data_IF_366567221735
#
_entry.id   IF_366567221735
#
_cell.length_a   1.000
_cell.length_b   1.000
_cell.length_c   1.000
_cell.angle_alpha   90.00
_cell.angle_beta   90.00
_cell.angle_gamma   90.00
#
_symmetry.space_group_name_H-M   'P 1'
#
loop_
_entity.id
_entity.type
_entity.pdbx_description
1 polymer ?
#
# COMPACT_ATOMS: atom_id res chain seq x y z
N UNK A 1 21.57 13.57 -19.32
CA UNK A 1 20.43 12.46 -19.35
C UNK A 1 19.89 11.80 -20.73
N UNK A 2 20.61 12.44 -21.55
CA UNK A 2 20.59 11.30 -23.04
C UNK A 2 20.73 9.78 -23.54
N UNK A 3 21.99 9.69 -22.59
CA UNK A 3 22.43 8.41 -22.56
C UNK A 3 21.87 7.31 -21.58
N UNK A 4 20.98 7.84 -20.91
CA UNK A 4 20.28 6.92 -19.54
C UNK A 4 18.92 6.00 -19.99
N UNK A 5 17.98 6.88 -21.03
CA UNK A 5 16.64 6.57 -21.38
C UNK A 5 17.04 5.41 -22.61
N UNK A 6 16.03 3.95 -21.96
CA UNK A 6 16.32 3.12 -23.16
C UNK A 6 14.54 3.02 -23.84
N UNK A 7 14.75 4.42 -23.97
CA UNK A 7 12.87 4.40 -24.81
C UNK A 7 12.89 6.27 -25.63
N UNK A 8 12.31 6.10 -26.47
CA UNK A 8 12.23 8.03 -27.01
C UNK A 8 11.27 8.33 -26.25
N UNK A 9 11.43 9.45 -26.06
CA UNK A 9 10.56 10.82 -25.28
C UNK A 9 10.62 12.25 -26.29
N UNK A 10 9.55 12.88 -26.59
CA UNK A 10 8.92 13.67 -26.88
C UNK A 10 8.64 14.60 -26.47
N UNK A 11 9.02 15.49 -25.88
CA UNK A 11 8.52 16.40 -25.26
C UNK A 11 8.41 17.98 -25.74
N UNK A 12 6.92 17.98 -25.81
CA UNK A 12 6.31 19.51 -27.11
C UNK A 12 5.90 20.65 -26.30
N UNK A 13 6.57 21.62 -26.66
CA UNK A 13 6.51 23.08 -26.22
C UNK A 13 6.30 24.11 -27.53
N UNK A 14 4.90 24.59 -27.03
CA UNK A 14 4.55 24.99 -28.21
C UNK A 14 4.44 24.49 -29.71
N UNK A 15 5.43 24.91 -30.57
CA UNK A 15 5.38 24.32 -32.01
C UNK A 15 6.94 23.48 -31.74
N UNK A 16 7.57 23.82 -30.81
CA UNK A 16 9.35 22.71 -30.57
C UNK A 16 9.04 21.38 -30.00
N UNK A 17 9.41 20.59 -30.47
CA UNK A 17 9.59 19.16 -30.31
C UNK A 17 11.28 18.83 -29.77
N UNK A 18 11.29 18.03 -28.37
CA UNK A 18 12.83 17.90 -28.10
C UNK A 18 12.70 16.25 -27.74
N UNK A 19 13.57 16.15 -28.46
CA UNK A 19 13.47 14.11 -28.37
C UNK A 19 14.57 14.10 -26.98
N UNK A 20 14.20 13.39 -26.19
CA UNK A 20 14.96 12.55 -25.01
C UNK A 20 15.16 11.39 -25.31
N UNK A 21 16.32 10.42 -24.48
CA UNK A 21 16.46 9.23 -24.55
C UNK A 21 16.62 8.71 -26.06
N UNK A 22 16.50 7.70 -26.97
CA UNK A 22 16.68 6.91 -28.35
C UNK A 22 16.67 8.21 -29.30
N UNK A 23 17.37 8.05 -29.93
CA UNK A 23 17.67 9.24 -30.92
C UNK A 23 17.49 8.61 -32.60
N UNK A 24 16.62 7.88 -32.71
CA UNK A 24 16.33 7.59 -34.20
C UNK A 24 14.97 8.00 -34.84
N UNK A 25 14.90 7.63 -35.90
CA UNK A 25 14.20 8.17 -36.93
C UNK A 25 12.25 7.50 -36.69
N UNK A 26 12.15 7.19 -35.81
CA UNK A 26 11.07 5.94 -35.30
C UNK A 26 10.03 7.32 -34.43
N UNK A 27 8.97 7.22 -35.03
CA UNK A 27 7.98 7.81 -33.89
C UNK A 27 8.26 7.68 -32.32
N UNK A 28 8.04 8.75 -31.69
CA UNK A 28 8.93 8.46 -30.22
C UNK A 28 7.77 7.49 -29.48
N UNK A 29 8.22 6.61 -28.29
CA UNK A 29 7.27 5.93 -27.64
C UNK A 29 6.32 7.03 -26.82
N UNK A 30 6.79 7.94 -26.51
CA UNK A 30 5.78 8.81 -25.36
C UNK A 30 6.18 10.26 -26.15
N UNK A 31 5.13 10.97 -26.56
CA UNK A 31 4.62 11.96 -26.27
C UNK A 31 3.92 13.34 -25.37
N UNK A 32 5.08 13.96 -24.50
CA UNK A 32 4.17 14.63 -23.66
C UNK A 32 4.16 16.09 -23.51
N UNK A 33 2.84 16.70 -24.05
CA UNK A 33 2.74 18.31 -24.35
C UNK A 33 3.23 18.79 -22.45
N UNK A 34 4.18 19.93 -22.61
CA UNK A 34 4.61 20.85 -21.67
C UNK A 34 3.87 21.83 -21.39
N UNK A 35 2.97 22.13 -20.50
CA UNK A 35 1.97 22.97 -20.60
C UNK A 35 2.79 24.24 -19.44
N UNK A 36 3.23 23.72 -18.89
CA UNK A 36 4.21 24.67 -18.10
C UNK A 36 5.69 24.17 -17.77
N UNK A 37 6.19 24.91 -17.86
CA UNK A 37 8.66 24.93 -18.22
C UNK A 37 8.86 24.41 -16.66
N UNK A 38 7.85 25.06 -15.65
CA UNK A 38 8.36 24.55 -14.28
C UNK A 38 8.23 23.65 -14.13
N UNK A 39 8.00 22.40 -14.73
CA UNK A 39 8.10 20.69 -14.80
C UNK A 39 9.24 20.26 -14.59
N UNK A 40 10.04 20.75 -15.40
CA UNK A 40 11.59 20.55 -15.72
C UNK A 40 12.26 20.74 -14.22
N UNK A 41 12.27 21.69 -13.62
CA UNK A 41 12.85 22.17 -12.38
C UNK A 41 12.17 21.60 -11.44
N UNK A 42 10.98 21.31 -11.10
CA UNK A 42 10.21 21.04 -10.10
C UNK A 42 10.88 18.97 -10.02
N UNK A 43 10.50 18.90 -11.40
CA UNK A 43 11.62 17.10 -11.60
C UNK A 43 12.33 17.07 -11.04
N UNK A 44 13.32 17.71 -11.72
CA UNK A 44 15.05 17.51 -11.22
C UNK A 44 15.05 18.08 -9.32
N UNK A 45 14.40 19.32 -8.73
CA UNK A 45 14.41 19.40 -7.79
C UNK A 45 14.29 18.46 -6.68
N UNK A 46 12.77 17.62 -6.83
CA UNK A 46 12.02 17.29 -6.02
C UNK A 46 11.50 15.48 -6.77
N UNK A 47 12.33 15.00 -8.13
CA UNK A 47 11.86 14.11 -8.27
C UNK A 47 10.33 13.50 -8.25
N UNK A 48 9.83 12.73 -7.92
CA UNK A 48 8.53 12.08 -7.74
C UNK A 48 7.85 13.39 -7.47
N UNK A 49 7.79 13.96 -6.43
CA UNK A 49 6.68 14.38 -5.83
C UNK A 49 7.08 15.91 -6.43
N UNK A 50 8.01 16.09 -7.53
CA UNK A 50 7.59 17.61 -8.50
C UNK A 50 6.87 16.72 -9.36
N UNK A 51 7.59 15.76 -10.17
CA UNK A 51 6.55 14.85 -11.15
C UNK A 51 5.05 15.02 -10.66
N UNK A 52 4.85 14.28 -9.68
CA UNK A 52 3.38 14.57 -9.13
C UNK A 52 2.45 15.63 -9.17
N UNK A 53 2.91 16.52 -8.72
CA UNK A 53 2.53 18.09 -7.93
C UNK A 53 2.37 18.64 -9.40
N UNK A 54 3.28 18.48 -10.33
CA UNK A 54 2.96 18.92 -12.23
C UNK A 54 1.92 18.58 -12.62
N UNK A 55 1.33 16.94 -12.59
CA UNK A 55 0.76 16.38 -12.85
C UNK A 55 -0.85 16.68 -12.07
N UNK A 56 -0.76 17.31 -11.18
CA UNK A 56 -1.89 17.25 -10.05
C UNK A 56 -2.59 18.94 -10.58
N UNK A 57 -1.22 19.60 -11.04
CA UNK A 57 -1.84 20.99 -11.69
C UNK A 57 -1.63 21.07 -13.49
N UNK A 58 -1.55 19.67 -14.04
CA UNK A 58 -1.78 20.00 -15.56
C UNK A 58 -0.38 20.65 -15.94
N UNK A 59 0.48 20.77 -15.48
CA UNK A 59 1.74 21.41 -15.83
C UNK A 59 2.32 20.49 -17.29
N UNK A 60 1.91 19.16 -17.45
CA UNK A 60 2.15 18.49 -18.82
C UNK A 60 0.41 17.39 -19.08
N UNK A 61 0.66 16.98 -20.29
CA UNK A 61 0.12 15.93 -20.95
C UNK A 61 0.06 15.31 -21.36
N UNK A 62 -0.20 14.04 -21.13
CA UNK A 62 0.14 12.87 -22.54
C UNK A 62 -0.53 13.15 -23.68
N UNK A 63 0.25 12.93 -24.44
CA UNK A 63 -0.42 13.52 -26.43
C UNK A 63 0.06 11.56 -26.94
N UNK A 64 0.81 11.19 -26.31
CA UNK A 64 0.98 9.77 -27.10
C UNK A 64 1.57 8.76 -25.93
N UNK A 65 0.83 7.46 -26.01
CA UNK A 65 1.55 6.48 -24.96
C UNK A 65 0.40 7.26 -23.69
N UNK A 66 1.13 6.37 -22.30
CA UNK A 66 0.19 6.45 -21.19
C UNK A 66 1.39 6.93 -20.05
N UNK A 67 0.69 7.56 -19.10
CA UNK A 67 1.90 7.87 -18.00
C UNK A 67 2.11 6.82 -17.09
N UNK A 68 1.50 5.48 -16.68
CA UNK A 68 1.71 4.59 -16.20
C UNK A 68 2.85 3.61 -16.98
N UNK A 69 3.50 3.61 -18.07
CA UNK A 69 4.46 2.90 -19.13
C UNK A 69 5.32 3.87 -19.37
N UNK A 70 5.12 5.66 -18.88
CA UNK A 70 6.10 6.21 -18.72
C UNK A 70 7.00 6.27 -17.55
N UNK A 71 6.12 6.25 -16.47
CA UNK A 71 6.34 6.09 -15.03
C UNK A 71 7.10 4.81 -15.08
N UNK A 72 6.73 3.78 -15.31
CA UNK A 72 7.23 2.55 -15.15
C UNK A 72 8.78 2.80 -16.18
N UNK A 73 8.75 2.79 -17.32
CA UNK A 73 9.68 3.24 -17.92
C UNK A 73 10.86 3.82 -17.36
N UNK A 74 10.46 4.69 -16.75
CA UNK A 74 11.50 5.64 -15.98
C UNK A 74 11.87 5.05 -14.61
N UNK A 75 11.27 4.31 -14.18
CA UNK A 75 11.83 3.34 -12.59
C UNK A 75 12.85 2.20 -12.89
N UNK A 76 12.68 1.45 -14.60
CA UNK A 76 13.44 0.71 -14.76
C UNK A 76 14.49 1.11 -15.21
N UNK A 77 14.90 2.32 -15.71
CA UNK A 77 16.57 3.68 -16.32
C UNK A 77 16.69 3.98 -14.77
N UNK A 78 16.00 3.78 -13.50
CA UNK A 78 16.41 4.22 -12.29
C UNK A 78 17.00 5.43 -12.39
N UNK A 79 15.98 6.50 -13.36
CA UNK A 79 16.39 8.01 -12.96
C UNK A 79 15.94 8.47 -11.74
N UNK A 80 15.87 8.15 -10.57
CA UNK A 80 15.67 8.40 -9.56
C UNK A 80 17.29 8.79 -8.82
N UNK A 81 17.99 7.39 -9.08
CA UNK A 81 19.06 7.20 -8.36
C UNK A 81 20.21 8.22 -8.93
N UNK A 82 19.89 8.52 -10.32
CA UNK A 82 20.78 9.85 -11.25
C UNK A 82 20.40 11.26 -10.62
N UNK A 83 19.71 11.15 -10.27
CA UNK A 83 19.24 12.43 -9.74
C UNK A 83 19.73 12.83 -8.54
N UNK A 84 19.39 11.79 -7.53
CA UNK A 84 20.18 11.93 -6.27
C UNK A 84 21.39 11.48 -6.00
N UNK A 85 22.70 12.05 -7.00
CA UNK A 85 23.80 12.33 -7.32
C UNK A 85 24.32 13.57 -7.49
N UNK A 86 23.06 14.93 -7.50
CA UNK A 86 23.32 15.90 -8.01
C UNK A 86 23.13 16.57 -6.26
N UNK A 87 24.52 16.77 -5.62
CA UNK A 87 24.60 17.82 -4.42
C UNK A 87 23.69 18.73 -4.14
N UNK A 88 22.56 19.52 -5.30
CA UNK A 88 21.95 20.28 -4.77
C UNK A 88 20.63 19.88 -4.80
N UNK A 89 20.17 18.85 -5.39
CA UNK A 89 19.18 18.08 -4.65
C UNK A 89 18.99 17.66 -3.43
N UNK A 90 20.33 17.18 -2.55
CA UNK A 90 20.67 16.73 -1.14
C UNK A 90 19.79 17.95 -0.18
N UNK A 91 20.85 19.35 -0.78
CA UNK A 91 20.50 20.43 -0.02
C UNK A 91 19.01 20.93 0.29
N UNK A 92 18.24 20.62 -1.18
CA UNK A 92 16.54 21.30 -1.20
C UNK A 92 15.65 20.14 -0.64
N UNK A 93 16.39 18.81 -0.47
CA UNK A 93 15.77 17.73 0.42
C UNK A 93 15.63 17.73 1.60
N UNK A 94 16.48 18.40 2.24
CA UNK A 94 17.12 18.60 3.44
C UNK A 94 16.34 18.46 4.74
N UNK A 95 15.26 19.86 4.04
CA UNK A 95 14.18 20.28 5.42
C UNK A 95 12.77 19.38 5.36
N UNK A 96 12.95 18.10 4.18
CA UNK A 96 11.90 17.48 4.41
C UNK A 96 12.40 16.37 5.53
N UNK A 97 13.79 15.83 5.13
CA UNK A 97 14.17 14.65 6.30
C UNK A 97 14.13 15.12 7.02
N UNK A 98 14.35 16.43 7.53
CA UNK A 98 14.51 17.12 8.95
C UNK A 98 12.90 16.99 9.73
N UNK A 99 11.70 16.95 9.07
CA UNK A 99 10.40 17.23 9.65
C UNK A 99 9.63 16.09 10.27
N UNK A 100 10.83 14.63 9.47
CA UNK A 100 9.86 13.62 10.07
C UNK A 100 9.55 13.16 11.21
N UNK A 101 10.32 13.66 12.31
CA UNK A 101 11.02 13.43 13.85
C UNK A 101 9.94 14.53 15.08
N UNK A 102 8.48 14.19 14.27
CA UNK A 102 7.53 14.79 15.17
C UNK A 102 6.47 14.37 15.57
N UNK A 103 5.80 14.37 16.76
CA UNK A 103 4.68 13.73 17.52
C UNK A 103 3.56 13.65 16.72
N UNK A 104 3.19 13.59 15.90
CA UNK A 104 1.91 13.75 15.00
C UNK A 104 0.73 12.79 14.97
N UNK A 105 1.45 11.48 15.25
CA UNK A 105 1.10 10.54 14.48
C UNK A 105 -0.52 10.17 14.21
N UNK A 106 -1.18 10.92 15.45
CA UNK A 106 -3.06 10.61 16.21
C UNK A 106 -3.48 11.45 14.99
N UNK A 107 -2.81 12.44 14.41
CA UNK A 107 -4.00 12.75 13.84
C UNK A 107 -3.52 13.17 12.06
N UNK A 108 -2.87 12.13 11.44
CA UNK A 108 -2.36 11.89 10.19
C UNK A 108 -3.16 10.79 9.43
N UNK A 109 -2.75 9.84 10.37
CA UNK A 109 -4.21 8.48 9.65
C UNK A 109 -5.43 8.69 9.39
N UNK A 110 -5.97 9.86 10.55
CA UNK A 110 -7.30 10.41 10.16
C UNK A 110 -7.47 11.46 8.51
N UNK A 111 -6.86 12.03 8.71
CA UNK A 111 -6.28 12.60 7.24
C UNK A 111 -6.23 12.41 5.92
N UNK A 112 -5.91 11.05 5.90
CA UNK A 112 -5.81 10.05 4.49
C UNK A 112 -7.33 9.54 4.52
N UNK A 113 -7.90 8.83 5.33
CA UNK A 113 -9.34 7.88 5.49
C UNK A 113 -10.77 9.25 5.70
N UNK A 114 -10.33 10.58 5.86
CA UNK A 114 -10.96 11.55 5.29
C UNK A 114 -11.33 11.72 4.46
N UNK A 115 -10.39 11.55 3.58
CA UNK A 115 -10.57 11.35 2.32
C UNK A 115 -12.05 10.65 2.42
N UNK A 116 -13.20 11.49 1.26
CA UNK A 116 -14.67 10.87 1.66
C UNK A 116 -15.07 9.34 1.63
N UNK A 117 -15.86 8.81 2.23
CA UNK A 117 -15.86 6.87 1.45
C UNK A 117 -16.29 6.74 0.02
N UNK A 118 -16.34 7.31 -0.70
CA UNK A 118 -16.99 7.60 -1.85
C UNK A 118 -15.60 7.31 -2.75
N UNK A 119 -14.45 8.19 -2.35
CA UNK A 119 -13.69 7.61 -2.96
C UNK A 119 -13.01 6.36 -3.18
N UNK A 120 -12.90 5.53 -1.88
CA UNK A 120 -12.93 4.47 -1.94
C UNK A 120 -13.51 3.57 -2.88
N UNK A 121 -15.05 4.10 -2.39
CA UNK A 121 -15.58 3.39 -3.35
C UNK A 121 -15.55 3.11 -4.78
N UNK A 122 -14.93 4.65 -5.28
CA UNK A 122 -14.78 4.62 -7.14
C UNK A 122 -13.80 3.47 -7.40
N UNK A 123 -13.06 2.75 -6.19
CA UNK A 123 -12.28 2.41 -7.12
C UNK A 123 -11.78 0.24 -6.43
N UNK A 124 -12.50 0.54 -4.90
CA UNK A 124 -12.26 -0.58 -4.17
C UNK A 124 -13.05 -1.56 -4.49
N UNK A 125 -12.75 -3.19 -4.39
CA UNK A 125 -14.10 -3.94 -4.06
C UNK A 125 -15.05 -3.80 -3.22
N UNK A 126 -16.25 -4.60 -3.66
CA UNK A 126 -17.33 -4.53 -2.64
C UNK A 126 -17.16 -4.25 -0.97
N UNK A 127 -16.11 -5.59 -0.70
CA UNK A 127 -15.65 -4.86 0.94
C UNK A 127 -14.89 -4.16 1.55
N UNK A 128 -14.78 -3.45 0.40
CA UNK A 128 -13.93 -1.99 0.76
C UNK A 128 -12.65 -2.27 1.14
N UNK A 129 -11.71 -3.40 0.99
CA UNK A 129 -10.92 -3.97 1.21
C UNK A 129 -9.55 -3.09 0.68
N UNK A 130 -8.70 -2.19 1.25
CA UNK A 130 -7.61 -1.44 0.78
C UNK A 130 -6.40 -1.87 1.10
N UNK A 131 -5.96 -3.19 0.39
CA UNK A 131 -4.70 -4.19 0.28
C UNK A 131 -4.84 -5.06 -0.75
N UNK A 132 -3.46 -5.30 -1.30
CA UNK A 132 -3.39 -6.55 -2.53
C UNK A 132 -4.39 -7.77 -1.86
N UNK A 133 -5.06 -7.86 -3.50
CA UNK A 133 -5.45 -8.95 -3.48
C UNK A 133 -4.47 -10.15 -3.57
N UNK A 134 -5.11 -12.07 -3.99
CA UNK A 134 -4.15 -12.45 -4.66
C UNK A 134 -4.81 -13.19 -6.02
N UNK A 135 -3.81 -13.22 -6.46
CA UNK A 135 -4.24 -13.51 -8.27
C UNK A 135 -4.08 -15.15 -8.17
N UNK A 136 -5.34 -15.96 -8.59
CA UNK A 136 -5.07 -17.18 -8.97
C UNK A 136 -4.92 -17.71 -10.73
N UNK A 137 -6.18 -16.88 -11.21
CA UNK A 137 -6.05 -16.37 -12.45
C UNK A 137 -5.65 -15.34 -13.13
N UNK A 138 -5.50 -14.92 -14.67
CA UNK A 138 -5.70 -13.56 -15.26
C UNK A 138 -6.59 -12.95 -15.63
N UNK A 139 -7.16 -14.22 -15.56
CA UNK A 139 -9.13 -13.29 -15.72
C UNK A 139 -10.00 -13.14 -13.59
N UNK A 140 -9.06 -13.28 -12.92
CA UNK A 140 -10.10 -13.48 -11.78
C UNK A 140 -10.32 -11.73 -10.95
N UNK A 141 -11.53 -10.98 -11.33
CA UNK A 141 -11.82 -10.28 -11.07
C UNK A 141 -11.42 -9.06 -9.45
N UNK A 142 -11.45 -7.86 -9.45
CA UNK A 142 -10.99 -7.67 -7.78
C UNK A 142 -11.21 -8.25 -6.50
N UNK A 143 -12.83 -8.22 -7.04
CA UNK A 143 -13.67 -9.35 -5.54
C UNK A 143 -13.18 -10.73 -5.72
N UNK A 144 -12.86 -11.09 -6.81
CA UNK A 144 -12.04 -12.42 -6.36
C UNK A 144 -10.74 -12.13 -6.46
N UNK A 145 -10.32 -11.36 -6.44
CA UNK A 145 -9.01 -11.17 -5.63
C UNK A 145 -8.95 -11.44 -4.66
N UNK A 146 -9.56 -10.31 -3.28
CA UNK A 146 -9.52 -10.17 -2.31
C UNK A 146 -10.37 -11.68 -1.99
N UNK A 147 -11.15 -12.30 -2.48
CA UNK A 147 -11.79 -13.20 -1.99
C UNK A 147 -10.64 -14.52 -1.66
N UNK A 148 -9.91 -14.39 -3.06
CA UNK A 148 -8.38 -15.80 -3.26
C UNK A 148 -7.76 -14.99 -1.52
N UNK A 149 -7.29 -13.95 -1.68
CA UNK A 149 -6.55 -13.18 -0.14
C UNK A 149 -7.27 -13.89 0.73
N UNK A 150 -8.32 -13.54 1.08
CA UNK A 150 -9.16 -14.01 2.47
C UNK A 150 -9.48 -15.63 2.47
N UNK A 151 -9.25 -16.40 1.34
CA UNK A 151 -9.49 -17.82 1.82
C UNK A 151 -8.05 -18.62 2.05
N UNK A 152 -6.84 -17.14 0.88
CA UNK A 152 -5.07 -18.12 1.30
C UNK A 152 -5.07 -17.50 3.14
N UNK A 153 -5.25 -16.37 3.75
CA UNK A 153 -5.21 -15.71 5.03
C UNK A 153 -5.67 -17.21 5.87
N UNK A 154 -6.85 -17.37 5.66
CA UNK A 154 -7.82 -18.26 6.78
C UNK A 154 -7.34 -19.69 6.76
N UNK A 155 -6.61 -20.46 5.36
CA UNK A 155 -6.10 -21.48 5.36
C UNK A 155 -4.63 -21.65 6.19
N UNK A 156 -3.79 -20.61 5.82
CA UNK A 156 -2.61 -20.17 6.32
C UNK A 156 -2.74 -20.23 7.84
N UNK A 157 -3.41 -19.53 8.50
CA UNK A 157 -4.02 -19.65 9.71
C UNK A 157 -4.44 -20.97 10.15
N UNK A 158 -4.75 -21.74 9.45
CA UNK A 158 -5.57 -23.15 9.71
C UNK A 158 -6.97 -22.76 10.58
N UNK A 159 -7.70 -21.92 10.17
CA UNK A 159 -8.74 -21.17 10.74
C UNK A 159 -9.87 -22.37 10.85
N UNK A 160 -10.02 -22.63 12.54
CA UNK A 160 -11.28 -23.50 12.94
C UNK A 160 -12.60 -22.65 13.78
N UNK A 161 -13.27 -23.79 13.26
CA UNK A 161 -14.67 -23.09 14.42
C UNK A 161 -14.29 -23.04 15.74
N UNK A 162 -14.98 -21.84 16.29
CA UNK A 162 -15.47 -21.68 17.46
C UNK A 162 -13.31 -20.73 17.89
N UNK A 163 -12.15 -20.57 16.76
CA UNK A 163 -11.16 -19.61 16.86
C UNK A 163 -11.52 -17.98 17.17
N UNK A 164 -10.84 -17.97 17.85
CA UNK A 164 -10.92 -16.24 18.23
C UNK A 164 -9.97 -15.70 17.61
N UNK A 165 -10.29 -15.18 16.33
CA UNK A 165 -9.47 -14.23 15.89
C UNK A 165 -9.16 -12.66 15.79
N UNK A 166 -8.37 -11.81 16.10
CA UNK A 166 -8.10 -10.83 16.52
C UNK A 166 -7.63 -10.16 15.12
N UNK A 167 -7.95 -8.86 14.20
CA UNK A 167 -7.83 -8.06 13.45
C UNK A 167 -7.11 -7.08 13.36
N UNK A 168 -5.85 -6.91 13.59
CA UNK A 168 -5.16 -5.53 14.07
C UNK A 168 -4.88 -4.15 12.82
N UNK A 169 -5.63 -3.59 12.69
CA UNK A 169 -6.11 -2.32 11.83
C UNK A 169 -7.51 -3.15 10.70
N UNK A 170 -8.18 -3.72 11.29
CA UNK A 170 -9.48 -4.17 10.46
C UNK A 170 -9.68 -3.70 9.39
N UNK A 171 -9.77 -2.28 8.77
CA UNK A 171 -10.21 -1.54 8.17
C UNK A 171 -11.89 -1.31 8.55
N UNK A 172 -12.37 -1.93 7.23
CA UNK A 172 -14.23 -2.21 7.23
C UNK A 172 -14.20 -3.58 7.70
N UNK A 173 -13.62 -4.39 8.23
CA UNK A 173 -14.00 -5.74 8.83
C UNK A 173 -14.50 -6.65 7.82
N UNK A 174 -14.03 -5.96 6.35
CA UNK A 174 -14.05 -7.43 4.75
C UNK A 174 -13.62 -8.83 5.40
N UNK A 175 -12.37 -9.20 5.58
CA UNK A 175 -11.82 -10.04 6.10
C UNK A 175 -12.60 -10.90 7.45
N UNK A 176 -12.93 -9.85 8.51
CA UNK A 176 -14.12 -10.93 9.60
C UNK A 176 -14.74 -11.17 9.56
N UNK A 177 -15.44 -10.31 8.34
CA UNK A 177 -16.86 -11.24 7.61
C UNK A 177 -16.97 -12.25 7.12
N UNK A 178 -15.63 -12.34 6.04
CA UNK A 178 -15.69 -13.65 5.32
C UNK A 178 -15.03 -14.72 6.50
N UNK A 179 -14.52 -14.46 7.00
CA UNK A 179 -13.91 -15.47 7.97
C UNK A 179 -15.29 -16.08 8.93
N UNK A 180 -15.56 -15.03 9.76
CA UNK A 180 -17.16 -15.48 10.64
C UNK A 180 -18.16 -16.77 9.16
N UNK A 181 -18.15 -16.37 8.31
CA UNK A 181 -18.99 -16.65 7.19
C UNK A 181 -18.54 -18.27 6.69
N UNK A 182 -17.21 -18.32 6.50
CA UNK A 182 -16.50 -19.21 5.90
C UNK A 182 -16.42 -20.09 7.23
N UNK A 183 -15.85 -20.11 8.18
CA UNK A 183 -15.17 -20.84 9.62
C UNK A 183 -15.60 -20.74 10.72
N UNK A 184 -16.70 -20.29 10.83
CA UNK A 184 -17.84 -20.04 11.72
C UNK A 184 -16.50 -19.43 13.37
N UNK A 185 -15.60 -18.84 12.99
CA UNK A 185 -14.91 -18.00 14.53
C UNK A 185 -15.61 -17.11 15.02
N UNK A 186 -14.51 -16.58 15.87
CA UNK A 186 -15.31 -15.20 16.74
C UNK A 186 -14.50 -14.11 16.48
N UNK A 187 -15.21 -13.37 15.51
CA UNK A 187 -13.71 -12.34 15.17
C UNK A 187 -13.99 -11.07 15.97
N UNK A 188 -12.48 -10.26 16.11
CA UNK A 188 -12.62 -8.96 17.06
C UNK A 188 -11.48 -8.37 16.26
N UNK A 189 -11.84 -6.76 15.59
CA UNK A 189 -11.06 -5.76 14.90
C UNK A 189 -10.84 -4.57 15.55
N UNK A 190 -9.60 -4.16 15.57
CA UNK A 190 -9.34 -2.91 16.35
C UNK A 190 -8.82 -1.71 15.34
N UNK A 191 -9.16 -0.71 15.28
CA UNK A 191 -8.61 0.28 14.58
C UNK A 191 -8.95 1.47 15.03
N UNK A 192 -7.68 2.31 14.23
CA UNK A 192 -7.81 3.91 15.43
C UNK A 192 -8.41 5.06 13.99
N UNK A 193 -8.84 5.01 13.02
CA UNK A 193 -10.00 5.39 12.30
C UNK A 193 -11.69 5.34 12.65
N UNK A 194 -12.19 6.30 13.31
CA UNK A 194 -13.54 6.68 13.71
C UNK A 194 -14.64 5.95 12.20
N UNK A 195 -14.59 6.41 10.71
CA UNK A 195 -14.79 5.27 9.88
C UNK A 195 -14.75 4.50 9.91
N UNK A 196 -13.38 3.92 9.82
CA UNK A 196 -13.87 2.46 9.72
C UNK A 196 -14.50 1.50 10.65
N UNK A 197 -14.26 2.16 12.10
CA UNK A 197 -14.79 1.63 13.01
C UNK A 197 -16.95 1.94 12.85
N UNK A 198 -17.02 3.12 12.37
CA UNK A 198 -18.41 3.21 12.39
C UNK A 198 -18.94 2.62 11.49
N UNK A 199 -18.44 2.41 10.13
CA UNK A 199 -18.91 2.15 8.64
C UNK A 199 -18.70 0.77 8.91
N UNK A 200 -18.06 -0.06 9.49
CA UNK A 200 -17.27 -1.46 9.69
C UNK A 200 -18.58 -2.15 10.30
N UNK A 201 -18.68 -1.47 11.49
CA UNK A 201 -20.14 -2.23 12.51
C UNK A 201 -21.16 -1.64 11.81
N UNK A 202 -21.91 -0.76 11.12
CA UNK A 202 -22.76 -0.64 10.08
C UNK A 202 -22.87 -2.11 9.10
N UNK A 203 -21.59 -2.71 8.45
CA UNK A 203 -21.34 -3.32 7.67
C UNK A 203 -21.63 -4.55 8.21
N UNK A 204 -21.08 -5.34 9.68
CA UNK A 204 -21.22 -6.21 10.50
C UNK A 204 -23.09 -6.34 10.64
N UNK A 205 -24.13 -5.15 11.43
CA UNK A 205 -25.15 -5.38 11.41
C UNK A 205 -26.05 -5.13 9.97
N UNK A 206 -25.55 -5.37 8.81
CA UNK A 206 -26.20 -5.32 7.73
C UNK A 206 -26.68 -6.87 7.30
N UNK A 207 -25.46 -7.79 7.93
CA UNK A 207 -24.84 -8.91 7.46
C UNK A 207 -25.49 -9.84 8.76
N UNK A 208 -26.16 -9.21 10.14
CA UNK A 208 -26.37 -9.86 11.22
C UNK A 208 -25.44 -10.52 11.65
N UNK A 209 -24.59 -10.58 12.10
CA UNK A 209 -23.18 -11.13 12.55
C UNK A 209 -22.38 -10.64 13.87
N UNK A 210 -23.26 -9.30 14.54
CA UNK A 210 -22.79 -8.48 15.33
C UNK A 210 -22.87 -9.26 17.37
N UNK A 211 -23.18 -10.72 16.73
CA UNK A 211 -22.64 -11.60 18.05
C UNK A 211 -21.36 -12.03 17.77
N UNK A 212 -20.82 -12.28 16.43
CA UNK A 212 -19.72 -13.43 16.18
C UNK A 212 -18.39 -12.09 15.75
N UNK A 213 -19.03 -11.10 15.58
CA UNK A 213 -18.04 -9.68 15.43
C UNK A 213 -18.00 -8.52 15.55
N UNK A 214 -16.55 -8.28 16.58
CA UNK A 214 -17.08 -6.58 17.25
C UNK A 214 -15.69 -6.00 16.60
N UNK A 215 -15.74 -4.83 15.70
CA UNK A 215 -14.95 -3.90 15.92
C UNK A 215 -15.06 -3.10 16.74
N UNK A 216 -13.55 -2.58 17.63
CA UNK A 216 -13.76 -1.40 18.21
C UNK A 216 -12.27 -0.44 18.29
N UNK A 217 -12.94 0.66 18.01
CA UNK A 217 -12.20 1.91 18.33
C UNK A 217 -10.72 1.78 18.98
N UNK A 218 -9.87 1.25 19.16
CA UNK A 218 -8.75 1.01 19.93
C UNK A 218 -7.29 0.75 19.43
N UNK A 219 -6.38 1.72 20.06
CA UNK A 219 -4.91 1.53 19.64
C UNK A 219 -4.26 -0.07 20.10
N UNK A 220 -3.57 -0.49 19.19
CA UNK A 220 -2.93 -2.04 19.85
C UNK A 220 -2.13 -2.22 21.05
N UNK A 221 -1.78 -1.36 21.75
CA UNK A 221 -1.21 -0.86 22.40
C UNK A 221 -2.35 -1.51 24.10
N UNK A 222 -3.36 -1.44 23.65
CA UNK A 222 -4.63 -1.84 24.82
C UNK A 222 -5.31 -3.14 24.61
N UNK A 223 -5.17 -3.92 23.41
CA UNK A 223 -5.80 -4.53 23.38
C UNK A 223 -5.81 -5.70 24.37
N UNK A 224 -7.64 -6.26 24.86
CA UNK A 224 -7.86 -7.05 26.20
C UNK A 224 -7.72 -8.38 25.44
N UNK A 225 -7.43 -9.41 26.66
CA UNK A 225 -8.06 -10.70 26.00
C UNK A 225 -6.37 -11.36 25.59
N UNK A 226 -6.34 -12.38 25.08
CA UNK A 226 -6.08 -13.65 24.27
C UNK A 226 -6.44 -14.21 23.16
N UNK A 227 -6.36 -14.48 21.96
CA UNK A 227 -6.78 -15.12 20.67
C UNK A 227 -5.47 -16.49 20.05
N UNK A 228 -6.27 -16.75 19.63
CA UNK A 228 -6.11 -18.22 19.00
C UNK A 228 -5.17 -17.92 17.75
N UNK A 229 -5.64 -17.00 16.79
CA UNK A 229 -5.32 -16.50 15.64
C UNK A 229 -4.94 -14.97 15.59
N UNK A 230 -4.12 -14.22 15.36
CA UNK A 230 -3.81 -12.94 15.04
C UNK A 230 -3.46 -12.11 13.41
N UNK A 231 -3.76 -11.57 13.04
CA UNK A 231 -3.55 -10.83 11.55
C UNK A 231 -3.67 -9.67 11.74
N UNK A 232 -2.83 -9.07 10.87
CA UNK A 232 -2.69 -7.25 11.02
C UNK A 232 -2.62 -7.12 9.12
N UNK A 233 -2.80 -6.37 8.58
CA UNK A 233 -2.75 -6.26 7.08
C UNK A 233 -2.85 -4.81 6.79
N UNK A 234 -1.26 -4.47 6.48
CA UNK A 234 -1.43 -3.33 5.80
C UNK A 234 -1.68 -1.75 6.81
N UNK A 235 -1.25 -2.52 8.26
CA UNK A 235 -0.88 -1.76 9.70
C UNK A 235 0.52 -1.56 9.87
N UNK A 236 1.15 -2.09 9.00
CA UNK A 236 2.65 -1.98 10.06
C UNK A 236 3.63 -0.99 9.20
N UNK A 237 3.09 -0.11 7.98
CA UNK A 237 3.30 1.18 7.21
C UNK A 237 3.13 1.98 8.34
N UNK A 238 2.25 1.99 9.30
CA UNK A 238 1.68 3.43 9.98
C UNK A 238 2.07 3.34 11.56
N UNK A 239 3.34 1.73 11.95
CA UNK A 239 3.85 2.04 12.61
C UNK A 239 5.04 2.23 13.23
N UNK A 240 5.35 3.54 13.58
CA UNK A 240 6.46 3.84 13.95
C UNK A 240 8.24 2.66 14.27
N UNK A 241 8.95 3.00 13.28
CA UNK A 241 10.46 1.72 13.94
C UNK A 241 10.32 1.71 15.28
N UNK A 242 10.21 2.73 15.84
CA UNK A 242 10.80 3.01 17.72
C UNK A 242 9.20 2.04 18.16
N UNK A 243 8.42 1.91 17.43
CA UNK A 243 7.62 1.29 18.45
C UNK A 243 7.43 -0.38 18.17
N UNK A 244 8.56 -0.66 16.96
CA UNK A 244 8.05 -1.69 16.48
C UNK A 244 8.29 -3.56 17.84
N UNK A 245 9.53 -3.01 18.78
CA UNK A 245 9.36 -3.54 19.80
C UNK A 245 7.88 -3.91 20.36
N UNK A 246 7.27 -2.84 20.72
CA UNK A 246 6.22 -2.68 21.58
C UNK A 246 5.06 -3.76 20.88
N UNK A 247 5.17 -3.41 19.68
CA UNK A 247 4.11 -3.79 18.57
C UNK A 247 4.04 -5.63 18.31
N UNK A 248 5.10 -6.03 18.32
CA UNK A 248 5.74 -7.49 18.68
C UNK A 248 5.39 -8.06 19.50
N UNK A 249 5.77 -7.60 20.95
CA UNK A 249 5.44 -7.79 22.20
C UNK A 249 4.22 -7.67 22.67
N UNK A 250 3.34 -7.10 22.15
CA UNK A 250 1.93 -6.90 22.51
C UNK A 250 1.25 -8.15 21.06
N UNK A 251 1.52 -8.97 20.22
CA UNK A 251 1.17 -9.37 19.30
C UNK A 251 1.61 -11.02 20.32
N UNK A 252 3.02 -11.20 20.76
CA UNK A 252 3.49 -12.20 21.40
C UNK A 252 2.92 -12.54 22.58
N UNK A 253 2.14 -11.43 23.78
CA UNK A 253 1.39 -10.89 25.05
C UNK A 253 -0.16 -11.80 23.93
N UNK A 254 -0.27 -11.45 23.27
CA UNK A 254 -2.12 -11.77 22.93
C UNK A 254 -2.26 -12.99 22.26
N UNK A 255 -1.45 -13.59 21.62
CA UNK A 255 -1.27 -14.93 20.96
C UNK A 255 -1.45 -16.10 22.01
N UNK A 256 -2.25 -16.89 21.64
CA UNK A 256 -2.29 -18.37 23.04
C UNK A 256 -1.13 -19.16 22.54
N UNK A 257 -0.65 -19.83 23.89
CA UNK A 257 0.06 -21.01 23.38
C UNK A 257 -0.04 -21.48 21.68
N UNK A 258 0.62 -21.89 21.05
CA UNK A 258 -0.02 -22.59 19.73
C UNK A 258 -0.93 -21.97 18.67
N UNK A 259 -1.01 -20.65 18.90
CA UNK A 259 -1.42 -19.75 18.22
C UNK A 259 -0.62 -19.09 17.19
N UNK A 260 -1.42 -18.93 15.85
CA UNK A 260 -0.85 -18.55 14.66
C UNK A 260 -1.02 -17.24 14.34
N UNK A 261 0.03 -16.61 13.40
CA UNK A 261 -0.27 -15.48 13.25
C UNK A 261 -0.03 -14.74 11.84
N UNK A 262 -0.38 -13.55 11.38
CA UNK A 262 -0.17 -13.54 9.71
C UNK A 262 0.25 -12.14 9.83
N UNK A 263 1.24 -11.64 9.54
CA UNK A 263 1.48 -10.24 9.04
C UNK A 263 1.41 -9.75 7.34
N UNK A 264 1.07 -8.86 6.86
CA UNK A 264 1.14 -8.79 5.33
C UNK A 264 1.33 -6.94 5.06
N UNK A 265 2.49 -6.74 4.87
CA UNK A 265 2.92 -5.34 4.69
C UNK A 265 3.84 -4.75 3.45
N UNK A 266 3.74 -3.36 3.44
CA UNK A 266 4.34 -2.55 2.09
C UNK A 266 5.47 -2.39 2.45
N UNK A 267 6.45 -3.44 1.91
CA UNK A 267 7.89 -2.99 2.28
C UNK A 267 8.81 -2.79 1.59
N UNK A 268 10.40 -2.56 1.74
CA UNK A 268 11.44 -2.06 0.59
C UNK A 268 12.21 -3.47 0.27
N UNK A 269 12.98 -3.61 -0.45
CA UNK A 269 14.13 -4.35 -1.08
C UNK A 269 15.27 -3.39 -0.99
N UNK A 270 15.50 -1.98 0.01
CA UNK A 270 16.31 -1.31 -0.42
C UNK A 270 17.50 -1.01 0.97
N UNK A 271 18.96 -0.93 0.72
CA UNK A 271 19.79 -0.62 2.25
C UNK A 271 19.03 0.63 2.33
N UNK A 272 18.57 1.62 2.03
CA UNK A 272 18.11 3.18 2.37
C UNK A 272 16.75 2.57 3.28
N UNK A 273 16.58 3.85 3.93
CA UNK A 273 15.21 4.28 4.67
C UNK A 273 14.56 5.12 4.13
N UNK A 274 14.75 5.00 2.35
CA UNK A 274 13.60 6.38 2.11
C UNK A 274 12.68 6.09 1.40
N UNK A 275 11.65 6.71 1.99
CA UNK A 275 10.18 6.59 1.63
C UNK A 275 9.58 7.67 0.29
N UNK A 276 9.14 7.44 -0.61
CA UNK A 276 8.37 8.17 -1.35
C UNK A 276 7.73 9.38 -1.04
N UNK A 277 8.62 10.72 -1.70
CA UNK A 277 8.14 12.08 -0.79
C UNK A 277 6.52 12.27 -1.26
N UNK A 278 6.15 11.86 -2.25
CA UNK A 278 4.43 12.40 -2.80
C UNK A 278 3.59 11.58 -2.26
N UNK A 279 4.07 9.71 -1.97
CA UNK A 279 3.22 9.43 -1.16
C UNK A 279 3.22 9.93 0.44
N UNK A 280 4.23 10.37 1.23
CA UNK A 280 4.38 10.64 2.21
C UNK A 280 3.10 12.09 2.81
N UNK A 281 3.90 12.99 1.40
CA UNK A 281 3.13 14.57 1.43
C UNK A 281 1.73 14.37 1.19
N UNK A 282 1.37 13.43 0.41
CA UNK A 282 -0.07 13.69 0.35
C UNK A 282 -1.19 12.18 0.04
N UNK A 283 -0.29 11.42 0.84
CA UNK A 283 -1.28 10.00 0.50
C UNK A 283 -1.45 9.35 2.08
N UNK A 284 -0.11 8.91 2.30
CA UNK A 284 0.13 8.20 3.84
C UNK A 284 1.21 9.39 4.61
N UNK A 285 0.92 10.35 5.31
CA UNK A 285 1.67 11.11 6.18
C UNK A 285 2.49 10.34 7.34
N UNK A 286 3.68 10.23 7.35
CA UNK A 286 4.40 9.66 8.46
C UNK A 286 4.80 8.07 8.56
N UNK A 287 4.10 7.42 7.17
CA UNK A 287 4.17 5.98 6.81
C UNK A 287 5.54 5.67 6.93
N UNK A 288 6.37 4.79 7.08
CA UNK A 288 7.40 4.01 6.58
C UNK A 288 7.11 2.56 5.60
N UNK A 289 8.22 2.53 5.26
CA UNK A 289 8.64 0.96 4.41
C UNK A 289 9.52 0.01 5.06
N UNK A 290 8.86 -0.51 6.07
CA UNK A 290 9.15 -1.62 6.63
C UNK A 290 10.46 -2.34 5.94
N UNK A 291 11.41 -3.38 6.35
CA UNK A 291 12.04 -3.81 5.68
C UNK A 291 12.05 -5.46 6.09
N UNK A 292 11.92 -6.29 5.37
CA UNK A 292 11.84 -7.64 5.63
C UNK A 292 12.97 -7.97 7.17
N UNK A 293 14.47 -8.04 7.08
CA UNK A 293 15.60 -7.76 7.98
C UNK A 293 14.66 -7.41 9.47
N UNK A 294 14.12 -6.04 9.19
CA UNK A 294 13.68 -5.77 10.46
C UNK A 294 12.42 -6.68 11.16
N UNK A 295 12.04 -7.13 10.49
CA UNK A 295 10.36 -7.37 11.03
C UNK A 295 11.09 -8.94 11.11
N UNK A 296 11.44 -9.78 10.62
CA UNK A 296 11.75 -10.97 10.78
C UNK A 296 13.09 -11.05 12.30
N UNK A 297 13.79 -10.01 12.38
CA UNK A 297 14.44 -9.55 13.67
C UNK A 297 13.72 -9.59 14.75
N UNK A 298 11.97 -8.73 14.59
CA UNK A 298 11.22 -8.70 16.04
C UNK A 298 10.88 -9.91 16.41
N UNK A 299 10.42 -10.52 15.20
CA UNK A 299 9.43 -11.94 15.36
C UNK A 299 10.64 -12.78 16.20
N UNK A 300 11.66 -13.01 15.62
CA UNK A 300 12.97 -13.94 16.40
C UNK A 300 13.11 -13.28 17.86
N UNK A 301 13.36 -11.76 18.00
CA UNK A 301 13.52 -11.52 19.30
C UNK A 301 12.22 -11.90 20.53
N UNK A 302 11.09 -11.45 19.80
CA UNK A 302 9.69 -12.22 20.95
C UNK A 302 9.63 -13.83 20.94
N UNK A 303 10.63 -15.04 20.34
CA UNK A 303 9.96 -15.81 20.25
C UNK A 303 8.75 -16.41 19.86
N UNK A 304 8.56 -15.34 18.21
CA UNK A 304 7.70 -15.96 17.21
C UNK A 304 8.38 -16.58 16.37
N UNK A 305 7.61 -17.92 16.11
CA UNK A 305 9.02 -18.74 14.85
C UNK A 305 8.25 -18.93 13.86
N UNK A 306 8.62 -17.91 12.79
CA UNK A 306 8.58 -18.01 11.26
C UNK A 306 8.40 -19.19 10.71
N UNK A 307 6.96 -19.58 9.97
CA UNK A 307 6.92 -20.85 9.09
C UNK A 307 6.65 -20.26 7.67
N UNK A 308 6.21 -19.36 7.01
CA UNK A 308 6.36 -18.85 5.74
C UNK A 308 6.52 -17.24 5.77
N UNK A 309 7.28 -17.23 4.33
CA UNK A 309 7.41 -15.91 3.87
C UNK A 309 7.19 -15.49 2.42
N UNK A 310 6.46 -14.91 1.81
CA UNK A 310 5.88 -14.32 0.57
C UNK A 310 6.31 -13.48 -0.10
N UNK A 311 6.34 -13.08 -1.17
CA UNK A 311 6.77 -12.03 -1.47
C UNK A 311 5.12 -11.64 -2.35
N UNK A 312 4.27 -10.93 -2.23
CA UNK A 312 3.37 -10.65 -3.02
C UNK A 312 3.13 -9.78 -4.13
N UNK A 313 4.52 -9.26 -3.92
CA UNK A 313 4.12 -7.88 -5.07
C UNK A 313 3.88 -8.01 -6.90
N UNK A 314 4.02 -8.91 -6.96
CA UNK A 314 3.47 -9.05 -8.27
C UNK A 314 1.86 -9.35 -8.77
N UNK A 315 1.30 -10.00 -7.44
CA UNK A 315 -0.37 -9.60 -7.09
C UNK A 315 -0.93 -8.22 -6.64
N UNK A 316 0.01 -7.55 -6.19
CA UNK A 316 -0.10 -5.82 -6.24
C UNK A 316 -0.12 -5.20 -7.33
N UNK A 317 0.53 -5.85 -8.18
CA UNK A 317 0.45 -4.99 -9.55
C UNK A 317 -1.17 -5.29 -10.31
N UNK A 318 -1.72 -6.45 -10.45
CA UNK A 318 -2.84 -6.67 -10.41
C UNK A 318 -3.47 -6.03 -9.95
N UNK A 319 -3.82 -6.00 -8.63
CA UNK A 319 -4.87 -5.26 -7.47
C UNK A 319 -4.80 -3.68 -7.87
N UNK A 320 -3.72 -3.04 -7.88
CA UNK A 320 -3.44 -1.68 -7.95
C UNK A 320 -3.92 -0.93 -9.77
N UNK A 321 -3.33 -2.06 -10.71
CA UNK A 321 -4.28 -1.59 -12.33
C UNK A 321 -6.09 -1.57 -12.37
N UNK A 322 -6.32 -2.81 -11.45
CA UNK A 322 -7.89 -2.60 -11.25
C UNK A 322 -8.14 -1.64 -10.51
N UNK A 323 -7.70 -0.96 -9.25
CA UNK A 323 -7.63 0.37 -9.01
C UNK A 323 -8.12 1.67 -9.86
N UNK A 324 -6.52 1.91 -10.13
CA UNK A 324 -6.46 2.36 -11.65
C UNK A 324 -7.86 2.58 -12.45
N UNK A 325 -7.65 1.53 -12.75
CA UNK A 325 -8.81 1.58 -14.05
C UNK A 325 -10.41 1.90 -13.69
N UNK A 326 -10.75 1.27 -12.33
CA UNK A 326 -11.72 1.44 -11.82
C UNK A 326 -12.36 2.88 -11.55
N UNK A 327 -10.86 3.77 -10.57
CA UNK A 327 -10.75 4.72 -10.63
C UNK A 327 -10.52 5.73 -11.91
N UNK A 328 -10.41 5.36 -12.62
CA UNK A 328 -10.65 6.14 -14.04
C UNK A 328 -11.83 6.18 -14.45
N UNK A 329 -12.60 5.07 -14.32
CA UNK A 329 -14.11 5.13 -15.04
C UNK A 329 -14.80 5.67 -14.37
N UNK A 330 -14.78 5.76 -12.83
CA UNK A 330 -15.45 6.11 -11.86
C UNK A 330 -15.37 7.79 -11.53
N UNK A 331 -14.34 8.33 -11.91
CA UNK A 331 -13.73 9.42 -11.58
C UNK A 331 -14.91 11.07 -11.63
N UNK A 332 -15.54 10.50 -12.90
CA UNK A 332 -16.75 11.50 -13.19
C UNK A 332 -17.75 11.57 -11.83
N UNK A 333 -18.09 10.60 -11.52
CA UNK A 333 -18.94 10.69 -10.29
C UNK A 333 -18.37 11.71 -9.20
N UNK A 334 -17.17 11.61 -8.75
CA UNK A 334 -16.52 12.41 -7.82
C UNK A 334 -17.04 13.78 -7.76
N UNK A 335 -17.88 14.22 -7.75
CA UNK A 335 -18.08 16.08 -7.93
C UNK A 335 -17.61 16.37 -7.23
N UNK A 336 -17.64 16.26 -5.96
CA UNK A 336 -17.30 16.68 -5.13
C UNK A 336 -16.01 17.41 -4.70
N UNK A 337 -15.23 16.83 -5.41
CA UNK A 337 -13.65 16.84 -5.18
C UNK A 337 -13.23 17.51 -6.17
N UNK A 338 -11.85 18.31 -6.04
CA UNK A 338 -11.70 19.33 -7.53
C UNK A 338 -10.17 18.00 -8.16
N UNK A 339 -10.18 18.75 -9.63
CA UNK A 339 -9.43 17.91 -10.63
C UNK A 339 -8.28 17.96 -10.07
N UNK A 340 -7.28 19.18 -8.93
CA UNK A 340 -5.94 18.57 -8.86
C UNK A 340 -6.28 17.74 -7.68
N UNK A 341 -7.04 17.16 -6.65
CA UNK A 341 -7.22 16.62 -5.86
C UNK A 341 -7.63 14.63 -6.78
N UNK A 342 -8.39 14.78 -7.70
CA UNK A 342 -8.99 13.80 -7.98
C UNK A 342 -7.53 13.50 -9.03
N UNK A 343 -6.51 14.01 -9.47
CA UNK A 343 -5.11 13.89 -10.23
C UNK A 343 -4.30 13.53 -9.16
N UNK A 344 -4.01 13.99 -7.93
CA UNK A 344 -3.06 13.75 -7.01
C UNK A 344 -3.54 12.03 -6.63
N UNK A 345 -5.02 11.64 -6.52
CA UNK A 345 -5.16 9.75 -6.21
C UNK A 345 -5.00 8.99 -7.88
N UNK A 346 -5.29 9.65 -8.84
CA UNK A 346 -4.58 9.19 -10.18
C UNK A 346 -3.36 8.98 -10.10
N UNK A 347 -2.42 10.04 -10.04
CA UNK A 347 -1.30 10.31 -9.79
C UNK A 347 -0.51 8.78 -9.19
N UNK A 348 -0.86 8.67 -7.34
CA UNK A 348 -0.65 7.95 -6.87
C UNK A 348 -0.62 6.36 -7.13
N UNK A 349 -2.16 5.84 -7.71
CA UNK A 349 -2.59 4.77 -8.31
C UNK A 349 -1.77 4.37 -9.61
N UNK A 350 -1.41 4.95 -10.18
CA UNK A 350 -0.37 5.11 -11.79
C UNK A 350 1.29 4.66 -10.49
N UNK A 351 1.76 5.16 -9.74
CA UNK A 351 3.05 5.14 -9.09
C UNK A 351 2.83 4.06 -8.77
N UNK A 352 1.92 3.19 -8.16
CA UNK A 352 1.81 2.16 -7.18
C UNK A 352 1.65 1.43 -8.21
N UNK A 353 1.29 1.16 -9.66
CA UNK A 353 1.08 0.16 -10.49
C UNK A 353 2.37 -0.26 -11.19
N UNK A 354 3.44 1.23 -11.33
CA UNK A 354 4.81 1.37 -11.95
C UNK A 354 5.91 0.39 -11.34
N UNK A 355 5.60 0.51 -9.56
CA UNK A 355 6.35 0.85 -8.62
C UNK A 355 5.77 -1.07 -8.53
N UNK A 356 4.66 -1.98 -8.62
CA UNK A 356 4.93 -3.05 -8.45
C UNK A 356 5.28 -4.07 -9.53
N UNK A 357 5.10 -3.25 -10.84
CA UNK A 357 5.66 -4.20 -12.15
C UNK A 357 7.16 -3.93 -12.43
N UNK A 358 7.56 -2.76 -11.86
CA UNK A 358 8.84 -3.12 -11.54
C UNK A 358 10.08 -3.22 -10.12
N UNK A 359 9.22 -4.05 -9.01
CA UNK A 359 9.63 -4.54 -8.44
C UNK A 359 10.96 -3.04 -7.22
N UNK A 360 10.50 -1.98 -7.29
CA UNK A 360 10.66 -1.33 -6.67
C UNK A 360 10.07 -0.94 -5.53
N UNK A 361 9.13 -1.40 -5.04
CA UNK A 361 8.09 -2.07 -4.07
C UNK A 361 8.22 -3.54 -3.41
N UNK A 362 8.30 -4.26 -2.41
CA UNK A 362 7.82 -5.12 -1.90
C UNK A 362 6.60 -5.66 -1.37
N UNK A 363 5.93 -6.36 -1.36
CA UNK A 363 5.27 -6.47 -0.80
C UNK A 363 5.04 -7.50 0.06
N UNK A 364 4.97 -8.09 1.57
CA UNK A 364 5.13 -9.45 2.22
C UNK A 364 4.44 -9.94 3.02
N UNK A 365 4.31 -11.51 3.02
CA UNK A 365 3.19 -11.62 3.90
C UNK A 365 4.05 -12.67 4.87
N UNK A 366 4.18 -12.37 6.47
CA UNK A 366 4.66 -13.57 6.65
C UNK A 366 3.77 -14.47 7.99
N UNK A 367 3.77 -15.80 7.86
CA UNK A 367 2.99 -16.41 8.79
C UNK A 367 3.87 -17.07 9.97
N UNK A 368 3.66 -16.64 11.10
CA UNK A 368 4.55 -17.34 11.99
C UNK A 368 3.67 -17.71 13.02
N UNK A 369 4.26 -18.31 14.45
CA UNK A 369 3.75 -19.35 15.33
C UNK A 369 4.47 -18.84 17.12
N UNK A 370 3.26 -18.90 17.82
CA UNK A 370 3.88 -18.86 19.10
C UNK A 370 4.17 -20.21 19.58
N UNK A 371 5.23 -20.81 20.03
CA UNK A 371 5.48 -22.01 20.36
C UNK A 371 5.49 -23.35 19.46
N UNK A 372 7.20 -23.35 18.91
CA UNK A 372 7.35 -24.37 18.03
C UNK A 372 7.08 -26.16 17.84
N UNK A 373 6.59 -26.34 19.03
CA UNK A 373 6.22 -27.68 19.53
C UNK A 373 5.44 -28.23 18.40
N UNK A 374 4.14 -28.11 18.00
CA UNK A 374 3.32 -28.49 17.36
C UNK A 374 3.97 -28.67 15.73
N UNK A 375 3.35 -29.75 15.02
CA UNK A 375 3.61 -30.03 13.65
C UNK A 375 3.01 -28.78 12.97
N UNK A 376 4.57 -28.57 11.76
CA UNK A 376 4.02 -27.84 10.99
C UNK A 376 3.92 -28.36 9.76
N UNK A 377 2.59 -27.73 8.97
CA UNK A 377 2.40 -28.45 7.57
C UNK A 377 3.44 -28.59 6.26
N UNK A 378 3.87 -29.48 5.95
CA UNK A 378 4.62 -29.74 5.27
C UNK A 378 4.79 -29.13 3.61
N UNK A 379 3.51 -29.14 3.53
CA UNK A 379 2.88 -28.90 2.15
C UNK A 379 2.60 -26.92 2.37
N UNK A 380 3.85 -26.52 1.59
CA UNK A 380 2.75 -24.64 1.37
C UNK A 380 1.64 -24.47 0.75
N UNK A 381 0.75 -24.22 1.43
CA UNK A 381 -0.49 -23.43 0.69
C UNK A 381 -0.50 -22.22 -0.17
#
# INVERSE_FOLDING_TARGET
>A
MNNTLNFSLDLKEKECITRVGIKDDLPAKYVVAINNPKVYDDFIQFGNLGLGEAYMHRAFTMLHGNLEDLIESMLRCKIDKQLKKNWKWLLKVLPFRMKGKSNRQHKNVQTHYDAGIDIFKSFLDVTLTYSCGYVESEEDSLEQLQQNKFSRICKKLELQRGDQLLDIGCGFGGLLIFAVKQYGIQGTGITNSIDHFELGNQLIRQQHLEDQIKIELLDFKKIPGQFDKIISIGMLEHVPRSDYKQYFSTIHKKLKKGGRGLIHFIGANTHTNEHDFFIQKYIFPDSNQPKLSEITHQLEVQDLAIVDIENMIRHYGYTAQYWLDRFKSNRYTLHAYTDSYLNMFEYYLTCTVAAAKTSDAALYQILFMKDYTLPIRLKRI
#
